data_IF_902169812042
#
_entry.id   IF_902169812042
#
_cell.length_a   1.000
_cell.length_b   1.000
_cell.length_c   1.000
_cell.angle_alpha   90.00
_cell.angle_beta   90.00
_cell.angle_gamma   90.00
#
_symmetry.space_group_name_H-M   'P 1'
#
loop_
_entity.id
_entity.type
_entity.pdbx_description
1 polymer ?
#
# COMPACT_ATOMS: atom_id res chain seq x y z
N UNK A 1 12.69 -1.79 -16.43
CA UNK A 1 11.98 -0.68 -17.11
C UNK A 1 12.14 0.45 -16.87
N UNK A 2 12.54 1.21 -17.94
CA UNK A 2 13.23 3.21 -17.23
C UNK A 2 11.88 3.62 -16.57
N UNK A 3 12.15 3.78 -15.07
CA UNK A 3 11.34 4.76 -14.58
C UNK A 3 11.39 6.27 -15.16
N UNK A 4 10.05 6.88 -15.58
CA UNK A 4 10.46 7.76 -16.48
C UNK A 4 10.69 9.31 -15.01
N UNK A 5 10.56 10.54 -15.22
CA UNK A 5 11.12 10.95 -14.22
C UNK A 5 10.70 12.60 -14.95
N UNK A 6 9.67 12.91 -14.69
CA UNK A 6 8.68 14.33 -15.27
C UNK A 6 9.15 15.18 -13.84
N UNK A 7 10.25 16.54 -14.84
CA UNK A 7 10.10 17.33 -13.82
C UNK A 7 9.81 17.99 -12.66
N UNK A 8 8.48 17.91 -12.80
CA UNK A 8 7.30 18.70 -12.03
C UNK A 8 5.75 17.46 -12.12
N UNK A 9 5.50 18.03 -11.01
CA UNK A 9 3.78 16.99 -10.78
C UNK A 9 2.87 17.12 -11.87
N UNK A 10 2.88 18.48 -12.76
CA UNK A 10 2.35 19.05 -13.64
C UNK A 10 2.33 17.99 -14.37
N UNK A 11 3.36 18.28 -15.07
CA UNK A 11 3.73 17.06 -16.28
C UNK A 11 4.50 15.58 -16.60
N UNK A 12 3.66 15.24 -15.37
CA UNK A 12 3.63 13.93 -15.04
C UNK A 12 2.31 12.95 -15.53
N UNK A 13 2.79 11.53 -16.16
CA UNK A 13 1.10 11.10 -16.53
C UNK A 13 0.41 10.59 -15.37
N UNK A 14 -1.02 11.16 -15.25
CA UNK A 14 -1.76 10.62 -14.34
C UNK A 14 -3.36 9.60 -15.22
N UNK A 15 -2.99 9.22 -16.28
CA UNK A 15 -4.35 8.60 -16.99
C UNK A 15 -4.82 7.89 -16.33
N UNK A 16 -5.55 6.84 -16.42
CA UNK A 16 -5.69 5.42 -16.08
C UNK A 16 -4.35 4.96 -17.03
N UNK A 17 -4.05 4.14 -16.64
CA UNK A 17 -2.87 2.71 -17.25
C UNK A 17 -3.37 1.45 -17.94
N UNK A 18 -5.14 1.80 -17.69
CA UNK A 18 -6.05 0.43 -17.66
C UNK A 18 -5.42 -1.15 -17.41
N UNK A 19 -5.25 -0.99 -16.50
CA UNK A 19 -4.96 -1.76 -15.43
C UNK A 19 -5.79 -2.87 -14.76
N UNK A 20 -6.79 -2.16 -14.52
CA UNK A 20 -8.43 -2.10 -14.00
C UNK A 20 -9.44 -2.92 -15.33
N UNK A 21 -10.02 -3.52 -15.43
CA UNK A 21 -11.78 -3.75 -16.44
C UNK A 21 -11.95 -2.35 -16.14
N UNK A 22 -12.65 -1.81 -17.43
CA UNK A 22 -13.98 -0.83 -17.49
C UNK A 22 -14.79 -1.33 -16.09
N UNK A 23 -15.79 -0.29 -15.80
CA UNK A 23 -16.90 -0.12 -14.71
C UNK A 23 -17.52 -1.38 -15.39
N UNK A 24 -18.02 -1.15 -16.80
CA UNK A 24 -19.14 -2.15 -17.68
C UNK A 24 -18.93 -3.27 -17.67
N UNK A 25 -17.16 -3.30 -18.17
CA UNK A 25 -17.04 -4.81 -18.38
C UNK A 25 -16.58 -5.87 -17.03
N UNK A 26 -16.82 -5.74 -16.07
CA UNK A 26 -16.82 -6.60 -14.94
C UNK A 26 -18.26 -6.04 -13.62
N UNK A 27 -18.71 -6.57 -13.63
CA UNK A 27 -19.95 -6.13 -12.58
C UNK A 27 -20.09 -6.27 -11.29
N UNK A 28 -18.67 -7.72 -10.78
CA UNK A 28 -18.39 -7.95 -9.63
C UNK A 28 -18.03 -6.78 -8.66
N UNK A 29 -18.91 -6.91 -7.39
CA UNK A 29 -17.57 -5.77 -6.39
C UNK A 29 -16.54 -6.48 -6.06
N UNK A 30 -15.49 -5.45 -6.22
CA UNK A 30 -14.20 -5.80 -6.00
C UNK A 30 -13.43 -4.70 -4.49
N UNK A 31 -12.37 -5.31 -4.49
CA UNK A 31 -11.26 -4.47 -3.22
C UNK A 31 -10.23 -4.59 -3.69
N UNK A 32 -9.34 -3.54 -3.81
CA UNK A 32 -8.05 -4.04 -5.03
C UNK A 32 -7.00 -3.49 -3.76
N UNK A 33 -5.62 -3.69 -3.34
CA UNK A 33 -4.48 -2.89 -3.27
C UNK A 33 -3.32 -2.73 -3.96
N UNK A 34 -3.18 -1.43 -4.58
CA UNK A 34 -2.57 -0.93 -5.96
C UNK A 34 -1.10 -0.29 -5.18
N UNK A 35 -0.22 -0.70 -5.85
CA UNK A 35 1.01 0.28 -5.63
C UNK A 35 1.51 1.26 -6.98
N UNK A 36 2.51 1.44 -6.90
CA UNK A 36 2.98 2.32 -8.02
C UNK A 36 4.66 2.90 -7.31
N UNK A 37 5.90 3.11 -7.83
CA UNK A 37 6.85 3.38 -8.01
C UNK A 37 6.41 4.98 -7.64
N UNK A 38 7.27 5.57 -6.79
CA UNK A 38 7.40 7.01 -6.45
C UNK A 38 7.68 8.08 -7.24
N UNK A 39 7.51 9.26 -7.74
CA UNK A 39 8.30 10.31 -8.86
C UNK A 39 9.87 10.04 -8.20
N UNK A 40 10.67 10.90 -9.30
CA UNK A 40 12.03 11.42 -8.97
C UNK A 40 13.12 10.27 -8.03
N UNK A 41 14.37 11.01 -7.47
CA UNK A 41 15.11 10.33 -6.59
C UNK A 41 14.40 8.83 -5.41
N UNK A 42 13.84 9.44 -4.96
CA UNK A 42 12.40 8.33 -4.42
C UNK A 42 11.92 7.46 -4.74
N UNK A 43 11.51 7.38 -6.18
CA UNK A 43 11.23 6.75 -6.99
C UNK A 43 11.68 5.26 -7.09
N UNK A 44 13.46 5.37 -7.26
CA UNK A 44 14.28 4.14 -6.38
C UNK A 44 14.26 3.25 -5.64
N UNK A 45 13.45 4.05 -4.39
CA UNK A 45 13.43 3.18 -2.88
C UNK A 45 12.24 3.18 -2.19
N UNK A 46 10.58 3.69 -3.31
CA UNK A 46 9.74 3.47 -2.57
C UNK A 46 8.51 3.56 -3.35
N UNK A 47 7.27 2.75 -2.79
CA UNK A 47 6.07 3.11 -3.38
C UNK A 47 4.99 3.93 -3.25
N UNK A 48 4.23 4.08 -3.73
CA UNK A 48 2.92 4.98 -3.71
C UNK A 48 1.62 3.68 -3.23
N UNK A 49 1.23 3.53 -2.57
CA UNK A 49 -0.25 2.39 -2.15
C UNK A 49 -1.28 3.31 -1.74
N UNK A 50 -2.55 2.75 -2.40
CA UNK A 50 -3.46 2.87 -2.63
C UNK A 50 -4.77 2.08 -2.60
N UNK A 51 -5.70 2.19 -2.07
CA UNK A 51 -7.17 1.37 -2.00
C UNK A 51 -7.88 1.96 -3.09
N UNK A 52 -8.42 0.65 -3.86
CA UNK A 52 -9.76 0.74 -4.89
C UNK A 52 -11.07 -0.05 -4.12
N UNK A 53 -12.28 0.82 -4.22
CA UNK A 53 -13.43 -0.50 -4.10
C UNK A 53 -14.24 -0.35 -4.85
N UNK A 54 -14.73 -1.40 -5.58
CA UNK A 54 -16.13 -1.29 -6.40
C UNK A 54 -17.32 -2.11 -5.74
N UNK A 55 -18.09 -1.55 -5.55
CA UNK A 55 -19.72 -2.48 -5.47
C UNK A 55 -19.89 -3.12 -6.68
N UNK A 56 -20.98 -3.78 -6.88
CA UNK A 56 -21.44 -4.65 -7.63
C UNK A 56 -22.13 -3.79 -8.99
N UNK A 57 -21.88 -3.99 -10.20
CA UNK A 57 -22.51 -3.12 -10.92
C UNK A 57 -22.26 -1.18 -10.99
N UNK A 58 -20.96 -1.07 -10.18
CA UNK A 58 -20.76 0.59 -9.72
C UNK A 58 -19.24 0.71 -9.86
N UNK A 59 -18.81 2.55 -10.47
CA UNK A 59 -17.90 2.81 -10.84
C UNK A 59 -16.67 2.56 -9.38
N UNK A 60 -15.82 2.65 -9.80
CA UNK A 60 -14.58 2.83 -8.90
C UNK A 60 -14.37 3.52 -8.18
N UNK A 61 -14.04 3.51 -6.43
CA UNK A 61 -13.85 4.47 -5.54
C UNK A 61 -12.46 3.99 -4.84
N UNK A 62 -11.24 5.22 -5.44
CA UNK A 62 -9.81 5.67 -5.31
C UNK A 62 -9.99 5.87 -4.12
N UNK A 63 -9.31 5.73 -2.82
CA UNK A 63 -8.86 5.98 -1.48
C UNK A 63 -7.44 6.05 -1.21
N UNK A 64 -6.53 7.60 -1.09
CA UNK A 64 -5.09 7.35 -1.07
C UNK A 64 -4.63 8.50 -0.23
N UNK A 65 -3.62 8.30 0.44
CA UNK A 65 -3.26 9.56 1.44
C UNK A 65 -2.01 10.25 0.92
N UNK A 66 -2.25 11.33 0.34
CA UNK A 66 -1.25 12.72 -0.20
C UNK A 66 -0.71 13.59 0.79
N UNK A 67 0.06 14.12 0.25
CA UNK A 67 0.30 15.43 1.21
C UNK A 67 -0.52 16.80 1.07
N UNK A 68 -0.85 17.02 -0.14
CA UNK A 68 -1.98 18.51 -0.48
C UNK A 68 -3.34 18.31 0.05
N UNK A 69 -3.87 19.57 0.42
CA UNK A 69 -5.53 19.32 0.64
C UNK A 69 -5.96 17.97 2.30
N UNK A 70 -6.83 17.84 2.03
CA UNK A 70 -7.13 16.96 2.73
C UNK A 70 -6.58 15.51 2.61
N UNK A 71 -5.60 15.25 3.40
CA UNK A 71 -4.90 13.89 3.55
C UNK A 71 -5.41 12.73 2.66
N UNK A 72 -6.53 12.16 3.14
CA UNK A 72 -7.44 11.15 2.56
C UNK A 72 -8.49 11.59 1.71
N UNK A 73 -7.93 11.21 0.09
CA UNK A 73 -8.53 11.62 -1.14
C UNK A 73 -9.36 10.83 -1.07
N UNK A 74 -10.51 10.89 -2.18
CA UNK A 74 -11.18 10.10 -2.77
C UNK A 74 -11.13 10.25 -4.46
N UNK A 75 -11.36 9.85 -5.18
CA UNK A 75 -11.37 9.87 -6.57
C UNK A 75 -11.23 11.02 -6.95
N UNK A 76 -9.58 11.37 -6.24
CA UNK A 76 -8.83 12.45 -7.33
C UNK A 76 -8.09 12.29 -8.88
N UNK A 77 -8.03 10.81 -8.96
CA UNK A 77 -7.51 10.34 -9.89
C UNK A 77 -8.02 8.94 -10.20
N UNK A 78 -7.90 8.54 -11.84
CA UNK A 78 -8.07 7.39 -12.00
C UNK A 78 -7.96 6.10 -11.07
N UNK A 79 -8.82 5.23 -10.87
CA UNK A 79 -8.78 4.03 -9.79
C UNK A 79 -7.12 2.99 -10.40
N UNK A 80 -6.49 3.33 -11.30
CA UNK A 80 -5.92 2.65 -11.73
C UNK A 80 -4.42 3.44 -12.44
N UNK A 81 -5.10 5.22 -12.10
CA UNK A 81 -4.04 5.83 -12.69
C UNK A 81 -2.63 5.38 -12.21
N UNK A 82 -1.64 5.92 -13.31
CA UNK A 82 -0.24 5.82 -13.02
C UNK A 82 -0.13 7.44 -12.00
N UNK A 83 1.32 7.05 -11.09
CA UNK A 83 1.92 7.64 -10.56
C UNK A 83 3.09 8.26 -10.89
N UNK A 84 3.30 9.40 -11.35
CA UNK A 84 4.09 10.45 -11.53
C UNK A 84 4.76 9.75 -12.70
N UNK A 85 3.80 9.27 -13.95
CA UNK A 85 4.21 8.26 -15.20
C UNK A 85 4.54 6.99 -14.38
N UNK A 86 4.58 6.53 -13.68
CA UNK A 86 4.83 4.69 -13.14
C UNK A 86 3.46 4.24 -13.37
N UNK A 87 3.85 3.23 -13.88
CA UNK A 87 2.46 2.39 -14.37
C UNK A 87 2.20 1.64 -13.10
N UNK A 88 1.25 1.21 -12.23
CA UNK A 88 0.49 0.76 -11.14
C UNK A 88 0.60 -0.84 -11.40
N UNK A 89 1.09 -1.85 -10.43
CA UNK A 89 0.47 -3.05 -10.37
C UNK A 89 -0.78 -3.30 -9.12
N UNK A 90 -0.48 -4.50 -9.36
CA UNK A 90 -1.92 -5.38 -8.04
C UNK A 90 -0.85 -5.34 -7.23
N UNK A 91 -1.19 -5.29 -5.75
CA UNK A 91 -0.60 -6.13 -4.82
C UNK A 91 -1.41 -6.87 -4.37
N UNK A 92 -2.93 -7.01 -4.23
CA UNK A 92 -3.59 -7.60 -3.54
C UNK A 92 -4.98 -7.50 -4.25
N UNK A 93 -5.87 -8.59 -4.96
CA UNK A 93 -7.53 -8.14 -5.57
C UNK A 93 -8.02 -9.32 -4.86
N UNK A 94 -9.68 -8.82 -4.32
CA UNK A 94 -10.54 -9.49 -3.87
C UNK A 94 -11.72 -9.32 -4.59
N UNK A 95 -12.51 -10.06 -5.23
CA UNK A 95 -13.47 -9.86 -6.22
C UNK A 95 -14.76 -10.53 -5.55
N UNK A 96 -15.60 -10.67 -6.00
CA UNK A 96 -17.37 -11.32 -5.96
C UNK A 96 -17.95 -11.11 -4.47
N UNK A 97 -18.68 -12.21 -3.95
CA UNK A 97 -19.06 -12.15 -2.59
C UNK A 97 -18.29 -11.62 -1.71
N UNK A 98 -16.93 -12.14 -1.60
CA UNK A 98 -16.11 -11.80 -0.38
C UNK A 98 -15.43 -10.42 -0.46
N UNK A 99 -15.45 -9.97 -1.33
CA UNK A 99 -15.24 -8.19 -1.83
C UNK A 99 -16.47 -7.18 -1.16
N UNK A 100 -17.74 -7.87 -1.77
CA UNK A 100 -18.72 -6.85 -0.96
C UNK A 100 -19.00 -7.00 0.29
N UNK A 101 -18.47 -8.33 1.11
CA UNK A 101 -19.40 -8.38 2.33
C UNK A 101 -17.77 -7.44 3.59
N UNK A 102 -16.34 -7.31 2.83
CA UNK A 102 -15.32 -6.93 3.28
C UNK A 102 -15.73 -5.13 2.97
N UNK A 103 -16.34 -4.93 1.66
CA UNK A 103 -16.21 -3.61 1.35
C UNK A 103 -16.55 -2.53 2.70
N UNK A 104 -17.53 -2.47 3.34
CA UNK A 104 -18.08 -1.97 4.34
C UNK A 104 -17.00 -1.34 5.95
N UNK A 105 -16.64 -2.61 5.90
CA UNK A 105 -14.97 -2.94 7.21
C UNK A 105 -14.25 -1.90 6.57
N UNK A 106 -13.91 -2.15 5.20
CA UNK A 106 -12.37 -1.16 4.82
C UNK A 106 -12.84 0.10 4.62
N UNK A 107 -14.55 0.57 4.58
CA UNK A 107 -14.46 1.96 4.36
C UNK A 107 -14.44 2.17 5.56
N UNK A 108 -14.95 1.56 7.26
CA UNK A 108 -15.06 1.82 7.93
C UNK A 108 -13.44 1.97 8.43
N UNK A 109 -12.68 1.27 8.22
CA UNK A 109 -11.51 1.59 8.78
C UNK A 109 -10.80 2.61 7.66
N UNK A 110 -11.09 3.06 6.80
CA UNK A 110 -10.68 4.36 6.04
C UNK A 110 -10.96 5.70 6.87
N UNK A 111 -12.66 5.64 7.57
CA UNK A 111 -13.11 6.69 8.48
C UNK A 111 -12.39 6.53 9.50
N UNK A 112 -11.92 5.92 10.36
CA UNK A 112 -11.23 5.77 11.80
C UNK A 112 -9.81 6.06 11.65
N UNK A 113 -9.32 6.44 10.58
CA UNK A 113 -7.80 6.30 10.02
C UNK A 113 -7.19 7.54 11.05
N UNK A 114 -6.56 7.29 11.77
CA UNK A 114 -6.15 8.10 13.43
C UNK A 114 -4.92 9.85 12.53
N UNK A 115 -5.06 8.98 11.24
CA UNK A 115 -4.48 10.34 10.86
C UNK A 115 -4.66 10.98 9.72
N UNK A 116 -5.97 11.48 9.63
CA UNK A 116 -6.87 12.07 8.53
C UNK A 116 -7.22 13.21 8.62
N UNK A 117 -6.04 14.02 9.48
CA UNK A 117 -6.38 15.27 9.53
C UNK A 117 -5.28 15.92 8.95
N UNK A 118 -5.65 17.45 8.10
CA UNK A 118 -4.65 18.39 7.51
C UNK A 118 -3.52 18.57 8.63
N UNK A 119 -2.58 18.20 7.21
CA UNK A 119 -1.16 18.74 8.39
C UNK A 119 -0.48 17.20 8.86
N UNK A 120 -1.27 15.95 9.04
CA UNK A 120 -1.05 14.81 9.63
C UNK A 120 -0.01 14.11 8.50
N UNK A 121 -0.26 14.91 7.35
CA UNK A 121 0.95 13.74 6.30
C UNK A 121 2.65 14.11 6.17
N UNK A 122 3.52 13.11 6.56
CA UNK A 122 4.89 12.87 6.65
C UNK A 122 5.27 12.10 5.40
N UNK A 123 5.91 12.31 4.19
CA UNK A 123 6.47 11.92 3.53
C UNK A 123 7.50 10.69 4.08
N UNK A 124 8.25 10.57 5.28
CA UNK A 124 9.09 9.72 5.48
C UNK A 124 9.76 10.52 7.28
N UNK A 125 9.26 9.60 8.09
CA UNK A 125 9.14 7.99 8.02
C UNK A 125 7.43 7.38 8.13
N UNK A 126 6.82 8.64 7.95
CA UNK A 126 5.46 8.41 8.27
C UNK A 126 4.75 9.66 8.80
N UNK A 127 3.44 9.48 9.33
CA UNK A 127 2.00 8.97 8.69
C UNK A 127 2.46 9.14 7.10
N UNK A 128 2.52 8.11 5.85
CA UNK A 128 1.85 8.54 4.31
C UNK A 128 0.94 7.55 4.52
N UNK A 129 1.06 7.66 2.43
CA UNK A 129 0.37 6.32 1.74
C UNK A 129 0.21 5.28 2.20
N UNK A 130 1.70 4.91 2.17
CA UNK A 130 1.86 3.18 3.05
C UNK A 130 1.27 2.81 4.17
N UNK A 131 1.22 4.15 5.27
CA UNK A 131 1.26 3.57 6.74
C UNK A 131 -0.16 3.52 6.51
N UNK A 132 -1.28 4.43 5.64
CA UNK A 132 -2.68 4.36 5.46
C UNK A 132 -3.01 2.91 5.26
N UNK A 133 -2.67 3.04 3.80
CA UNK A 133 -2.76 1.36 3.28
C UNK A 133 -2.67 -0.05 4.27
N UNK A 134 -1.74 0.31 5.33
CA UNK A 134 -1.14 -1.32 6.35
C UNK A 134 -2.25 -0.86 7.33
N UNK A 135 -2.48 0.57 7.80
CA UNK A 135 -3.34 0.43 8.88
C UNK A 135 -5.07 -0.11 8.25
N UNK A 136 -5.31 0.04 6.98
CA UNK A 136 -6.72 -0.42 6.73
C UNK A 136 -6.43 -1.72 6.49
N UNK A 137 -5.19 -2.63 6.09
CA UNK A 137 -4.93 -4.17 6.14
C UNK A 137 -4.97 -4.66 7.51
N UNK A 138 -4.44 -3.95 8.52
CA UNK A 138 -4.03 -4.33 9.48
C UNK A 138 -5.89 -4.25 10.96
N UNK A 139 -6.82 -3.70 10.21
CA UNK A 139 -7.91 -3.16 10.65
C UNK A 139 -8.75 -4.34 9.82
N UNK A 140 -8.39 -4.68 8.60
CA UNK A 140 -9.73 -5.93 7.74
C UNK A 140 -8.57 -6.83 7.52
N UNK A 141 -8.16 -7.86 8.29
CA UNK A 141 -7.13 -8.54 8.09
C UNK A 141 -7.60 -9.72 6.87
N UNK A 142 -8.89 -10.09 6.67
CA UNK A 142 -9.37 -10.86 5.60
C UNK A 142 -9.31 -10.66 4.28
N UNK A 143 -8.69 -9.35 4.03
CA UNK A 143 -8.12 -8.80 2.91
C UNK A 143 -7.27 -10.02 2.16
N UNK A 144 -6.30 -10.44 3.36
CA UNK A 144 -5.22 -11.24 2.73
C UNK A 144 -3.58 -10.49 2.24
N UNK A 145 -4.00 -8.68 2.26
CA UNK A 145 -2.91 -8.44 1.74
C UNK A 145 -1.60 -7.84 2.22
N UNK A 146 -0.70 -8.26 2.08
CA UNK A 146 0.45 -7.64 2.38
C UNK A 146 1.05 -6.44 2.17
N UNK A 147 1.86 -5.66 2.35
CA UNK A 147 2.52 -4.64 1.72
C UNK A 147 4.21 -4.66 1.43
N UNK A 148 4.42 -4.39 -0.09
CA UNK A 148 6.01 -5.20 -0.35
C UNK A 148 6.62 -4.15 0.45
N UNK A 149 7.97 -4.94 0.46
CA UNK A 149 8.78 -4.23 1.61
C UNK A 149 9.65 -3.13 1.65
N UNK A 150 9.40 -2.68 0.09
CA UNK A 150 10.00 -1.08 -0.39
C UNK A 150 9.00 -0.30 -0.20
N UNK A 151 7.47 -1.07 0.40
CA UNK A 151 6.50 0.20 0.57
C UNK A 151 6.60 0.86 2.03
N UNK A 152 8.31 1.77 2.11
CA UNK A 152 8.78 3.10 2.77
C UNK A 152 7.37 3.54 3.21
N UNK A 153 7.59 3.19 5.08
CA UNK A 153 6.25 3.93 6.06
C UNK A 153 5.56 2.94 6.10
N UNK A 154 5.00 1.75 5.95
CA UNK A 154 4.41 0.80 5.78
C UNK A 154 4.15 0.56 7.45
N UNK A 155 5.42 0.35 8.13
CA UNK A 155 5.44 0.02 9.23
C UNK A 155 5.86 0.90 10.58
N UNK A 156 4.69 2.14 10.15
CA UNK A 156 5.30 3.48 10.80
C UNK A 156 3.76 3.37 12.13
N UNK A 157 4.33 3.37 13.31
CA UNK A 157 2.81 2.63 14.10
C UNK A 157 2.01 3.86 14.67
N UNK A 158 0.99 3.59 15.26
CA UNK A 158 -0.25 4.49 15.88
C UNK A 158 0.19 5.16 17.31
N UNK A 159 0.87 6.17 17.38
CA UNK A 159 2.09 6.54 18.58
C UNK A 159 3.41 6.49 18.29
N UNK A 160 3.96 6.51 19.30
CA UNK A 160 6.05 6.50 19.41
C UNK A 160 5.81 4.99 18.98
N UNK A 161 5.45 4.00 19.42
CA UNK A 161 6.13 2.42 19.18
C UNK A 161 4.97 1.89 19.29
N UNK A 162 5.10 0.31 18.46
CA UNK A 162 4.33 -0.60 18.50
C UNK A 162 4.71 -1.72 19.06
N UNK A 163 4.38 -3.09 19.70
CA UNK A 163 4.44 -4.25 19.50
C UNK A 163 3.34 -5.09 19.54
N UNK A 164 3.09 -6.21 18.60
CA UNK A 164 2.34 -7.10 18.62
C UNK A 164 2.18 -8.71 17.88
N UNK A 165 1.30 -9.19 18.30
CA UNK A 165 0.77 -10.35 17.38
C UNK A 165 -0.17 -10.66 16.77
N UNK A 166 0.67 -10.67 15.21
CA UNK A 166 -0.56 -10.80 14.27
C UNK A 166 -0.69 -11.64 13.83
N UNK A 167 -2.01 -12.38 14.16
CA UNK A 167 -3.04 -13.19 14.07
C UNK A 167 -2.85 -14.25 12.66
N UNK A 168 -3.07 -12.87 11.44
CA UNK A 168 -2.83 -13.70 10.26
C UNK A 168 -1.48 -14.27 9.51
N UNK A 169 -0.44 -13.65 9.79
CA UNK A 169 0.66 -14.02 9.47
C UNK A 169 1.70 -14.95 10.74
N UNK A 170 0.66 -14.91 11.58
CA UNK A 170 2.08 -15.72 12.78
C UNK A 170 3.16 -15.48 13.05
N UNK A 171 3.03 -13.54 13.09
CA UNK A 171 4.52 -12.95 13.33
C UNK A 171 4.04 -12.09 14.54
N UNK A 172 5.03 -11.61 15.26
CA UNK A 172 5.50 -10.91 16.32
C UNK A 172 5.97 -9.79 15.36
N UNK A 173 5.42 -8.74 15.41
CA UNK A 173 6.28 -7.49 14.78
C UNK A 173 6.31 -6.47 16.07
N UNK A 174 7.50 -5.61 15.70
CA UNK A 174 7.73 -4.54 16.43
C UNK A 174 8.03 -3.41 15.90
N UNK A 175 7.85 -2.39 15.88
CA UNK A 175 8.67 -0.60 15.45
C UNK A 175 8.10 0.58 16.23
N UNK A 176 9.66 0.98 16.33
CA UNK A 176 9.79 2.57 16.70
C UNK A 176 9.67 3.67 15.72
N UNK A 177 8.70 4.21 16.22
CA UNK A 177 8.82 5.66 15.36
C UNK A 177 8.64 5.36 13.89
N UNK A 178 8.39 4.30 13.25
CA UNK A 178 8.66 3.49 11.68
C UNK A 178 10.01 3.99 11.23
N UNK A 179 11.09 4.02 12.42
CA UNK A 179 12.67 4.00 11.69
C UNK A 179 12.84 2.84 12.47
N UNK A 180 13.08 2.11 13.47
CA UNK A 180 13.45 0.84 13.70
C UNK A 180 12.56 -0.28 14.27
N UNK A 181 12.38 -1.16 13.23
CA UNK A 181 11.29 -2.12 13.49
C UNK A 181 11.86 -3.81 13.08
N UNK A 182 11.30 -4.79 13.49
CA UNK A 182 10.82 -6.31 13.07
C UNK A 182 9.89 -7.00 13.16
N UNK A 183 9.91 -8.21 11.91
CA UNK A 183 8.86 -8.98 12.25
C UNK A 183 9.25 -10.44 12.04
N UNK A 184 9.35 -11.54 12.61
CA UNK A 184 9.57 -12.72 13.09
C UNK A 184 8.16 -13.20 13.46
N UNK A 185 8.33 -14.34 12.46
CA UNK A 185 7.20 -15.90 12.59
C UNK A 185 7.07 -16.61 10.99
N UNK A 186 6.08 -17.08 10.83
CA UNK A 186 5.79 -17.70 9.90
C UNK A 186 5.84 -16.79 8.29
N UNK A 187 6.23 -15.91 8.50
CA UNK A 187 5.95 -15.26 7.39
C UNK A 187 7.05 -14.95 6.50
N UNK A 188 8.20 -15.21 8.19
CA UNK A 188 9.89 -14.28 7.49
C UNK A 188 10.40 -13.90 9.19
N UNK A 189 11.53 -13.17 8.24
CA UNK A 189 12.34 -12.90 9.43
C UNK A 189 12.43 -11.37 8.57
N UNK A 190 12.60 -10.16 9.07
CA UNK A 190 12.68 -9.28 8.58
C UNK A 190 13.26 -8.35 9.79
N UNK A 191 14.09 -7.36 9.38
CA UNK A 191 14.61 -5.85 9.82
C UNK A 191 14.41 -4.89 9.40
N UNK A 192 14.01 -3.59 10.13
CA UNK A 192 13.61 -2.22 9.51
C UNK A 192 14.51 -1.61 10.00
N UNK A 193 15.12 -0.83 9.26
CA UNK A 193 16.11 0.65 9.36
C UNK A 193 15.94 1.49 8.84
N UNK A 194 15.48 2.62 9.10
CA UNK A 194 14.92 3.82 8.26
C UNK A 194 14.30 4.06 7.31
N UNK A 195 12.91 3.10 7.64
CA UNK A 195 12.35 2.28 5.97
C UNK A 195 13.09 1.67 5.43
N UNK A 196 13.96 1.07 5.33
CA UNK A 196 14.81 0.21 4.47
C UNK A 196 14.28 -1.18 5.06
N UNK A 197 14.20 -2.43 5.05
CA UNK A 197 13.47 -3.31 4.94
C UNK A 197 14.80 -4.34 4.32
N UNK A 198 15.30 -5.41 5.12
CA UNK A 198 15.90 -6.70 4.93
C UNK A 198 16.02 -7.59 5.63
N UNK A 199 15.40 -8.72 4.83
CA UNK A 199 15.32 -9.64 5.18
C UNK A 199 14.67 -11.08 4.58
N UNK A 200 14.07 -12.42 4.89
CA UNK A 200 13.67 -13.79 4.06
C UNK A 200 12.38 -13.95 3.87
N UNK A 201 11.27 -13.52 2.73
CA UNK A 201 9.95 -14.25 3.26
C UNK A 201 9.99 -15.76 2.96
N UNK A 202 9.26 -16.61 3.84
CA UNK A 202 9.08 -17.96 3.72
C UNK A 202 7.65 -18.25 3.07
N UNK A 203 6.55 -17.15 3.00
CA UNK A 203 5.42 -17.81 2.39
C UNK A 203 5.79 -18.02 0.70
N UNK A 204 6.60 -17.12 0.36
CA UNK A 204 6.88 -17.26 -1.12
C UNK A 204 8.48 -16.74 -1.01
N UNK A 205 8.90 -17.64 -1.15
CA UNK A 205 10.59 -17.61 -1.06
C UNK A 205 11.45 -16.69 -1.72
N UNK A 206 11.94 -15.72 -1.06
CA UNK A 206 12.72 -14.45 -1.61
C UNK A 206 13.28 -13.79 -0.56
N UNK A 207 14.51 -12.90 -1.07
CA UNK A 207 15.17 -11.79 -0.54
C UNK A 207 14.44 -10.78 -0.23
N UNK A 208 14.37 -10.14 1.02
CA UNK A 208 13.95 -8.72 1.18
C UNK A 208 15.61 -8.08 1.13
N UNK A 209 15.67 -6.99 -0.46
CA UNK A 209 16.76 -6.41 -0.12
C UNK A 209 16.45 -4.87 -0.34
N UNK A 210 17.08 -4.47 0.52
CA UNK A 210 16.83 -2.71 1.35
C UNK A 210 16.63 -2.07 -0.29
N UNK A 211 15.60 -1.15 -0.15
CA UNK A 211 15.18 0.08 -1.53
C UNK A 211 14.67 -0.91 -2.40
N UNK A 212 15.30 -2.23 -3.51
CA UNK A 212 14.86 -2.72 -4.13
C UNK A 212 13.53 -3.87 -3.59
N UNK A 213 12.93 -4.27 -2.74
CA UNK A 213 12.25 -5.01 -2.64
C UNK A 213 12.08 -6.53 -2.68
N UNK A 214 11.09 -7.22 -3.20
CA UNK A 214 11.54 -8.80 -2.97
C UNK A 214 12.43 -9.05 -4.51
N UNK A 215 13.45 -9.84 -4.01
CA UNK A 215 14.23 -10.78 -5.03
C UNK A 215 14.22 -12.46 -4.72
N UNK A 216 13.38 -12.75 -5.83
CA UNK A 216 12.72 -14.13 -5.55
C UNK A 216 13.83 -15.07 -5.49
N UNK A 217 14.16 -15.98 -4.96
CA UNK A 217 15.45 -17.02 -4.51
C UNK A 217 15.12 -18.69 -5.86
N UNK A 218 14.19 -17.84 -6.62
CA UNK A 218 14.08 -19.26 -7.97
C UNK A 218 13.06 -18.43 -9.05
N UNK A 219 13.45 -18.65 -10.19
CA UNK A 219 12.90 -18.25 -11.56
C UNK A 219 11.51 -18.90 -11.29
N UNK A 220 10.47 -18.69 -11.79
CA UNK A 220 9.16 -19.38 -11.83
C UNK A 220 9.44 -18.62 -13.48
#
# INVERSE_FOLDING_TARGET
MTVERPGNWRSADWSSSGLLPTPDGDTEAAVYVLGARTGGLKGAFSLHTWIVLKRAGAGYDRYDKVGWGSPIRKNTRPADGFWYSNAPFVIQSLRGQGAEVLIPKVEQAIATYPFSQPGAYRVWPGPNSNSFVAYVIDAVPELGARLPSNAVGRDFPVGLWRLEWQDQSEDLRGSIAGLVGFSLGRSGIEFQFLGLVAGVDFIDPALLVPAFGRVGLWPF
#
